data_IF_292766574563
#
_entry.id   IF_292766574563
#
_cell.length_a   1.000
_cell.length_b   1.000
_cell.length_c   1.000
_cell.angle_alpha   90.00
_cell.angle_beta   90.00
_cell.angle_gamma   90.00
#
_symmetry.space_group_name_H-M   'P 1'
#
loop_
_entity.id
_entity.type
_entity.pdbx_description
1 polymer ?
#
# COMPACT_ATOMS: atom_id res chain seq x y z
N UNK A 1 7.77 -16.75 0.37
CA UNK A 1 6.66 -15.69 -0.41
C UNK A 1 7.88 -14.57 -0.59
N UNK A 2 7.50 -13.87 -2.37
CA UNK A 2 8.03 -12.96 -2.15
C UNK A 2 8.14 -11.08 -1.18
N UNK A 3 7.20 -11.07 -0.66
CA UNK A 3 6.93 -10.40 0.38
C UNK A 3 7.90 -10.88 1.94
N UNK A 4 8.54 -11.82 1.88
CA UNK A 4 9.29 -12.26 3.07
C UNK A 4 8.14 -13.43 3.90
N UNK A 5 6.84 -13.28 3.95
CA UNK A 5 6.13 -14.01 4.52
C UNK A 5 6.83 -15.49 4.49
N UNK A 6 6.45 -17.02 5.67
CA UNK A 6 6.80 -18.01 5.49
C UNK A 6 5.41 -18.66 5.86
N UNK A 7 4.46 -18.94 4.85
CA UNK A 7 3.33 -19.72 5.17
C UNK A 7 3.39 -20.59 4.25
N UNK A 8 2.55 -21.62 4.39
CA UNK A 8 1.86 -23.00 4.51
C UNK A 8 0.93 -22.82 3.26
N UNK A 9 1.38 -24.13 2.44
CA UNK A 9 0.52 -23.91 1.24
C UNK A 9 0.40 -25.60 1.24
N UNK A 10 -0.88 -25.70 0.56
CA UNK A 10 -1.36 -27.85 0.04
C UNK A 10 -0.80 -28.04 -1.06
N UNK A 11 0.11 -29.07 -0.69
CA UNK A 11 0.74 -30.04 -1.30
C UNK A 11 0.26 -30.03 -2.78
N UNK A 12 -1.35 -29.91 -2.88
CA UNK A 12 -1.36 -30.58 -4.08
C UNK A 12 -1.54 -29.36 -5.12
N UNK A 13 -1.20 -28.03 -4.24
CA UNK A 13 -0.81 -26.78 -5.22
C UNK A 13 -0.17 -26.62 -5.93
N UNK A 14 -0.75 -26.72 -7.51
CA UNK A 14 0.31 -26.40 -8.37
C UNK A 14 1.61 -25.36 -8.75
N UNK A 15 2.32 -24.83 -8.85
CA UNK A 15 3.67 -24.13 -8.92
C UNK A 15 4.62 -24.76 -10.12
N UNK A 16 5.25 -23.18 -11.16
CA UNK A 16 5.95 -23.52 -12.22
C UNK A 16 7.17 -23.38 -11.63
N UNK A 17 8.26 -24.51 -12.20
CA UNK A 17 9.61 -23.95 -11.74
C UNK A 17 10.38 -22.48 -12.32
N UNK A 18 10.70 -21.67 -11.86
CA UNK A 18 11.52 -20.44 -11.96
C UNK A 18 11.06 -19.02 -11.40
N UNK A 19 11.44 -18.02 -11.85
CA UNK A 19 11.53 -16.58 -11.30
C UNK A 19 10.18 -15.69 -12.75
N UNK A 20 9.66 -15.03 -12.47
CA UNK A 20 8.73 -14.06 -13.33
C UNK A 20 9.52 -13.20 -14.09
N UNK A 21 9.90 -13.47 -15.60
CA UNK A 21 10.44 -12.44 -16.53
C UNK A 21 10.45 -10.36 -15.79
N UNK A 22 11.50 -10.34 -16.65
CA UNK A 22 11.62 -8.51 -16.56
C UNK A 22 11.70 -8.41 -14.90
N UNK A 23 13.10 -8.55 -14.34
CA UNK A 23 13.22 -8.17 -13.33
C UNK A 23 13.48 -6.85 -13.24
N UNK A 24 13.85 -5.91 -14.14
CA UNK A 24 14.41 -4.65 -14.17
C UNK A 24 13.10 -3.77 -14.51
N UNK A 25 12.10 -4.53 -14.13
CA UNK A 25 10.70 -3.53 -14.13
C UNK A 25 10.35 -2.29 -13.25
N UNK A 26 11.03 -2.54 -11.92
CA UNK A 26 11.41 -1.23 -11.34
C UNK A 26 12.18 -0.27 -11.65
N UNK A 27 13.22 -0.45 -12.21
CA UNK A 27 13.85 0.36 -12.55
C UNK A 27 14.02 1.48 -13.39
N UNK A 28 12.02 1.02 -13.68
CA UNK A 28 11.49 2.01 -15.30
C UNK A 28 11.29 3.78 -14.43
N UNK A 29 11.87 4.14 -15.02
CA UNK A 29 11.12 5.88 -14.73
C UNK A 29 10.67 5.55 -15.66
N UNK A 30 9.04 6.93 -15.27
CA UNK A 30 8.08 7.11 -16.47
C UNK A 30 8.21 8.35 -16.89
N UNK A 31 9.08 9.20 -16.71
CA UNK A 31 9.56 10.71 -16.69
C UNK A 31 8.77 11.95 -17.14
N UNK A 32 7.48 11.47 -16.96
CA UNK A 32 6.57 12.90 -17.59
C UNK A 32 4.69 12.41 -16.32
N UNK A 33 4.28 13.23 -16.29
CA UNK A 33 2.77 12.75 -16.01
C UNK A 33 1.67 12.10 -17.05
N UNK A 34 1.99 12.58 -18.34
CA UNK A 34 1.21 11.90 -18.96
C UNK A 34 1.26 10.25 -19.50
N UNK A 35 2.39 9.83 -19.22
CA UNK A 35 3.08 8.23 -19.09
C UNK A 35 2.30 7.68 -17.87
N UNK A 36 2.22 8.44 -16.71
CA UNK A 36 1.65 7.58 -15.43
C UNK A 36 -0.41 7.56 -16.30
N UNK A 37 -0.84 8.69 -16.92
CA UNK A 37 -2.26 8.56 -16.99
C UNK A 37 -2.51 7.98 -18.28
N UNK A 38 -1.03 7.34 -19.29
CA UNK A 38 -1.66 6.32 -20.29
C UNK A 38 -1.88 4.67 -19.30
N UNK A 39 -1.50 4.70 -18.27
CA UNK A 39 -1.78 3.16 -17.63
C UNK A 39 -2.62 3.54 -16.63
N UNK A 40 -3.85 4.24 -16.93
CA UNK A 40 -5.12 4.52 -16.14
C UNK A 40 -5.14 5.37 -14.87
N UNK A 41 -4.15 5.85 -14.43
CA UNK A 41 -3.87 6.29 -12.53
C UNK A 41 -4.12 7.77 -13.17
N UNK A 42 -5.35 8.39 -12.02
CA UNK A 42 -5.27 9.83 -12.27
C UNK A 42 -4.58 10.46 -11.02
N UNK A 43 -4.32 11.85 -11.17
CA UNK A 43 -3.51 12.11 -10.33
C UNK A 43 -4.41 11.72 -8.41
N UNK A 44 -3.72 11.64 -7.41
CA UNK A 44 -3.88 11.63 -6.40
C UNK A 44 -3.83 12.79 -5.48
N UNK A 45 -4.66 13.40 -4.71
CA UNK A 45 -4.47 14.47 -3.97
C UNK A 45 -4.34 14.06 -2.71
N UNK A 46 -3.96 15.24 -1.99
CA UNK A 46 -2.99 15.30 -0.50
C UNK A 46 -3.69 15.47 0.08
N UNK A 47 -4.36 15.19 1.36
CA UNK A 47 -5.49 15.08 1.96
C UNK A 47 -5.15 16.69 2.92
N UNK A 48 -3.84 16.83 3.18
CA UNK A 48 -3.38 18.64 3.65
C UNK A 48 -3.85 19.56 3.24
N UNK A 49 -4.46 19.21 1.43
CA UNK A 49 -4.86 20.48 0.73
C UNK A 49 -6.26 20.34 0.65
N UNK A 50 -6.63 19.74 1.52
CA UNK A 50 -8.14 19.32 1.03
C UNK A 50 -8.77 20.50 2.02
N UNK A 51 -10.24 20.13 2.38
CA UNK A 51 -10.90 21.09 3.34
C UNK A 51 -11.04 20.43 4.62
N UNK A 52 -11.43 20.40 6.04
CA UNK A 52 -11.52 19.45 7.11
C UNK A 52 -12.91 18.78 6.63
N UNK A 53 -13.68 18.71 5.51
CA UNK A 53 -15.14 18.08 5.57
C UNK A 53 -14.76 16.76 4.74
N UNK A 54 -13.31 17.06 3.74
CA UNK A 54 -13.51 16.19 2.79
C UNK A 54 -12.30 15.27 3.62
N UNK A 55 -11.00 15.47 4.40
CA UNK A 55 -10.29 14.86 4.71
C UNK A 55 -9.50 14.87 6.71
N UNK A 56 -9.55 14.52 7.18
CA UNK A 56 -8.82 14.49 8.74
C UNK A 56 -7.46 15.00 8.69
N UNK A 57 -6.71 15.31 8.00
CA UNK A 57 -5.37 16.48 7.18
C UNK A 57 -6.09 17.80 6.69
N UNK A 58 -7.13 17.90 6.48
CA UNK A 58 -7.71 18.66 5.76
C UNK A 58 -7.71 20.41 6.97
N UNK A 59 -8.08 21.39 6.20
CA UNK A 59 -8.10 22.88 6.69
C UNK A 59 -6.70 23.22 7.49
N UNK A 60 -6.65 24.29 8.19
CA UNK A 60 -5.99 25.04 8.97
C UNK A 60 -5.48 26.59 8.28
N UNK A 61 -4.60 27.49 8.80
CA UNK A 61 -4.09 28.58 7.82
C UNK A 61 -3.07 28.33 7.67
N UNK A 62 -2.74 28.47 6.45
CA UNK A 62 -1.60 28.12 5.49
C UNK A 62 -1.70 26.64 4.92
N UNK A 63 -0.07 25.99 4.82
CA UNK A 63 0.44 24.70 5.14
C UNK A 63 0.44 24.29 6.52
N UNK A 64 -0.89 23.74 6.98
CA UNK A 64 -0.11 22.63 8.04
C UNK A 64 -0.18 20.87 8.24
N UNK A 65 0.29 20.33 8.65
CA UNK A 65 -0.10 18.98 8.54
C UNK A 65 -1.32 18.48 9.70
N UNK A 66 -2.32 19.26 9.96
CA UNK A 66 -3.55 18.97 10.87
C UNK A 66 -2.99 18.57 11.99
N UNK A 67 -1.84 18.70 12.77
CA UNK A 67 -1.83 18.32 13.85
C UNK A 67 -1.88 16.66 14.43
N UNK A 68 -2.15 16.20 13.63
CA UNK A 68 -2.88 14.50 14.45
C UNK A 68 -2.06 13.30 13.40
N UNK A 69 -1.89 12.07 13.96
CA UNK A 69 -1.14 10.85 13.48
C UNK A 69 -1.78 10.92 12.24
N UNK A 70 -0.73 10.55 11.19
CA UNK A 70 -1.28 10.26 9.74
C UNK A 70 -2.72 9.37 9.40
N UNK A 71 -3.41 9.74 8.94
CA UNK A 71 -4.85 8.86 8.70
C UNK A 71 -5.22 8.96 6.96
N UNK A 72 -6.20 7.90 6.98
CA UNK A 72 -6.84 7.79 5.76
C UNK A 72 -8.03 8.92 5.69
N UNK A 73 -8.40 9.31 4.57
CA UNK A 73 -9.56 9.57 3.95
C UNK A 73 -10.57 9.47 5.56
N UNK A 74 -10.88 8.22 5.52
CA UNK A 74 -11.79 7.65 6.00
C UNK A 74 -11.49 7.58 7.93
N UNK A 75 -9.87 8.26 8.88
CA UNK A 75 -9.68 8.47 9.80
C UNK A 75 -8.92 7.50 10.08
N UNK A 76 -8.63 5.72 9.45
CA UNK A 76 -7.94 4.67 9.55
C UNK A 76 -6.61 5.09 9.49
N UNK A 77 -5.61 5.05 10.46
CA UNK A 77 -4.30 5.22 10.85
C UNK A 77 -3.08 4.83 9.65
N UNK A 78 -2.28 5.47 9.27
CA UNK A 78 -1.53 5.36 7.91
C UNK A 78 -0.42 4.56 8.16
N UNK A 79 -0.28 4.81 9.51
CA UNK A 79 1.50 4.32 10.15
C UNK A 79 1.41 3.46 10.96
N UNK A 80 2.11 2.54 10.47
CA UNK A 80 2.30 1.06 11.59
C UNK A 80 1.20 0.80 12.06
N UNK A 81 -0.38 0.58 11.45
CA UNK A 81 -1.53 0.02 11.80
C UNK A 81 -1.66 -1.03 11.31
N UNK A 82 -1.99 -2.51 12.12
CA UNK A 82 -2.10 -3.42 11.33
C UNK A 82 -3.77 -3.95 10.95
N UNK A 83 -4.12 -4.08 9.59
CA UNK A 83 -5.36 -3.70 9.08
C UNK A 83 -5.86 -5.44 9.19
N UNK A 84 -5.33 -6.68 9.13
CA UNK A 84 -5.35 -7.83 8.94
C UNK A 84 -6.04 -8.49 10.09
N UNK A 85 -6.70 -8.70 10.13
CA UNK A 85 -7.71 -9.27 11.23
C UNK A 85 -7.81 -11.07 11.39
N UNK A 86 -8.24 -11.40 10.17
CA UNK A 86 -8.72 -13.21 9.76
C UNK A 86 -8.21 -14.38 10.32
N UNK A 87 -8.41 -15.17 11.54
CA UNK A 87 -7.93 -16.33 12.38
C UNK A 87 -7.53 -17.35 11.34
N UNK A 88 -8.78 -17.30 10.33
CA UNK A 88 -8.86 -18.78 9.50
C UNK A 88 -7.56 -18.88 8.84
N UNK A 89 -7.37 -17.81 8.16
CA UNK A 89 -5.70 -17.96 7.52
C UNK A 89 -4.41 -17.84 8.07
N UNK A 90 -4.85 -17.35 9.69
CA UNK A 90 -3.44 -17.02 10.41
C UNK A 90 -2.96 -18.40 10.56
N UNK A 91 -3.66 -19.48 10.92
CA UNK A 91 -2.94 -20.85 10.68
C UNK A 91 -2.06 -20.78 9.84
N UNK A 92 -2.31 -20.71 8.78
CA UNK A 92 -1.32 -21.02 7.67
C UNK A 92 0.11 -20.29 7.77
N UNK A 93 0.43 -19.62 8.43
CA UNK A 93 1.25 -18.20 8.50
C UNK A 93 2.21 -18.32 9.65
N UNK A 94 3.92 -19.33 9.32
CA UNK A 94 4.65 -20.04 10.02
C UNK A 94 5.20 -18.50 10.79
N UNK A 95 5.58 -17.68 9.58
CA UNK A 95 6.38 -16.25 10.34
C UNK A 95 5.80 -15.64 9.52
N UNK A 96 5.44 -13.97 9.56
CA UNK A 96 5.07 -12.95 9.33
C UNK A 96 6.34 -12.18 7.87
N UNK A 97 5.92 -11.22 7.38
CA UNK A 97 7.48 -10.54 6.90
C UNK A 97 7.84 -9.64 7.79
N UNK A 98 8.92 -9.75 7.64
CA UNK A 98 10.12 -8.89 8.23
C UNK A 98 10.61 -7.42 7.33
N UNK A 99 10.54 -6.36 7.37
CA UNK A 99 10.95 -5.32 6.54
C UNK A 99 12.59 -6.06 6.12
#
# INVERSE_FOLDING_TARGET
>A
MRSGEVRKVLAECRATIGEVSKKEHSLRKLGKAGATRWRGVRPTVRGVVMNPVDHPHGGGEGKTSGGRHPVSPWGTPTKGYKTRSNKRTDKLIVRRRNK
#
